data_IF_161597310106
#
_entry.id   IF_161597310106
#
_cell.length_a   1.000
_cell.length_b   1.000
_cell.length_c   1.000
_cell.angle_alpha   90.00
_cell.angle_beta   90.00
_cell.angle_gamma   90.00
#
_symmetry.space_group_name_H-M   'P 1'
#
loop_
_entity.id
_entity.type
_entity.pdbx_description
1 polymer ?
#
# COMPACT_ATOMS: atom_id res chain seq x y z
N UNK A 1 -41.49 13.27 3.67
CA UNK A 1 -39.85 13.23 3.05
C UNK A 1 -38.85 14.24 3.78
N UNK A 2 -38.63 14.04 4.84
CA UNK A 2 -37.62 15.03 5.43
C UNK A 2 -36.37 14.82 4.62
N UNK A 3 -36.41 16.60 4.42
CA UNK A 3 -35.03 16.50 3.45
C UNK A 3 -34.45 16.83 4.26
N UNK A 4 -33.19 15.79 4.48
CA UNK A 4 -31.53 15.85 5.18
C UNK A 4 -30.49 16.80 4.94
N UNK A 5 -30.26 17.91 5.19
CA UNK A 5 -29.09 19.21 4.09
C UNK A 5 -27.92 18.12 3.95
N UNK A 6 -27.50 18.20 2.69
CA UNK A 6 -26.48 17.55 2.09
C UNK A 6 -25.24 17.69 3.16
N UNK A 7 -24.48 17.29 3.84
CA UNK A 7 -23.84 16.73 4.61
C UNK A 7 -22.73 16.89 3.56
N UNK A 8 -21.09 17.96 3.36
CA UNK A 8 -20.31 17.21 2.54
C UNK A 8 -19.19 16.72 3.20
N UNK A 9 -18.64 15.69 2.43
CA UNK A 9 -17.49 14.58 2.98
C UNK A 9 -16.36 14.88 3.99
N UNK A 10 -16.02 16.49 3.98
CA UNK A 10 -15.41 16.80 4.83
C UNK A 10 -15.32 16.84 6.22
N UNK A 11 -16.33 16.75 6.70
CA UNK A 11 -16.73 16.56 8.03
C UNK A 11 -16.96 15.30 8.77
N UNK A 12 -15.88 14.88 9.54
CA UNK A 12 -15.84 13.34 10.25
C UNK A 12 -15.91 14.21 11.82
N UNK A 13 -17.21 13.81 12.31
CA UNK A 13 -16.93 14.81 13.53
C UNK A 13 -16.36 12.95 14.41
N UNK A 14 -15.07 13.45 15.24
CA UNK A 14 -14.99 12.38 16.20
C UNK A 14 -16.35 12.37 17.61
N UNK A 15 -16.58 11.12 17.55
CA UNK A 15 -17.95 11.04 18.68
C UNK A 15 -17.16 11.41 20.05
N UNK A 16 -17.14 12.89 20.07
CA UNK A 16 -17.20 13.52 21.98
C UNK A 16 -17.81 13.85 22.52
N UNK A 17 -18.26 13.68 23.73
CA UNK A 17 -19.68 13.62 24.74
C UNK A 17 -20.33 15.88 24.60
N UNK A 18 -19.48 16.48 23.73
CA UNK A 18 -19.75 17.76 23.76
C UNK A 18 -20.34 17.74 22.45
N UNK A 19 -20.34 16.88 21.56
CA UNK A 19 -20.82 16.96 20.17
C UNK A 19 -21.94 17.33 19.84
N UNK A 20 -22.88 16.09 21.26
CA UNK A 20 -24.12 15.54 21.11
C UNK A 20 -25.08 16.63 22.02
N UNK A 21 -24.54 17.61 22.32
CA UNK A 21 -24.97 18.97 22.77
C UNK A 21 -25.52 19.98 21.89
N UNK A 22 -25.37 19.82 20.78
CA UNK A 22 -24.82 20.69 19.90
C UNK A 22 -26.40 20.31 18.94
N UNK A 23 -26.93 20.02 19.27
CA UNK A 23 -28.30 19.38 17.94
C UNK A 23 -29.11 19.75 18.66
N UNK A 24 -30.64 20.80 17.82
CA UNK A 24 -31.09 22.09 17.99
C UNK A 24 -32.67 21.24 18.19
N UNK A 25 -32.44 20.00 17.79
CA UNK A 25 -33.70 19.15 17.63
C UNK A 25 -33.96 17.69 17.19
N UNK A 26 -34.60 16.56 18.00
CA UNK A 26 -34.92 15.42 17.74
C UNK A 26 -34.48 15.11 16.22
N UNK A 27 -34.72 15.77 15.04
CA UNK A 27 -35.23 15.01 13.88
C UNK A 27 -33.39 15.00 13.33
N UNK A 28 -33.05 16.41 13.40
CA UNK A 28 -30.96 16.34 13.27
C UNK A 28 -30.29 15.81 14.09
N UNK A 29 -30.82 15.00 15.32
CA UNK A 29 -29.63 14.07 15.95
C UNK A 29 -30.38 12.55 14.94
N UNK A 30 -31.32 12.38 15.15
CA UNK A 30 -31.85 10.97 13.76
C UNK A 30 -31.18 11.15 12.61
N UNK A 31 -30.98 12.08 12.01
CA UNK A 31 -30.28 12.17 11.05
C UNK A 31 -29.02 11.94 11.03
N UNK A 32 -28.21 12.52 12.12
CA UNK A 32 -26.70 12.31 12.14
C UNK A 32 -26.60 10.52 12.82
N UNK A 33 -27.34 9.96 13.72
CA UNK A 33 -27.14 8.60 14.30
C UNK A 33 -27.58 7.51 12.75
N UNK A 34 -28.75 8.10 11.79
CA UNK A 34 -28.43 7.52 10.60
C UNK A 34 -27.32 7.16 9.56
N UNK A 35 -27.04 8.58 9.63
CA UNK A 35 -25.49 8.90 8.70
C UNK A 35 -24.29 8.52 9.44
N UNK A 36 -24.56 8.15 10.73
CA UNK A 36 -22.92 7.95 11.61
C UNK A 36 -23.84 5.86 11.41
N UNK A 37 -24.66 5.63 10.95
CA UNK A 37 -24.63 3.66 11.03
C UNK A 37 -24.56 3.53 9.77
N UNK A 38 -24.62 4.57 8.86
CA UNK A 38 -24.25 4.12 7.43
C UNK A 38 -22.45 4.19 7.36
N UNK A 39 -21.99 5.11 7.71
CA UNK A 39 -20.48 5.43 7.56
C UNK A 39 -19.82 4.50 8.43
N UNK A 40 -20.45 3.95 9.56
CA UNK A 40 -20.21 2.39 10.49
C UNK A 40 -20.00 1.17 9.62
N UNK A 41 -21.02 0.82 8.81
CA UNK A 41 -21.84 -0.31 8.23
C UNK A 41 -20.80 -0.56 6.61
N UNK A 42 -20.57 0.52 5.92
CA UNK A 42 -19.40 0.84 5.30
C UNK A 42 -17.49 0.65 5.80
N UNK A 43 -17.47 0.99 7.33
CA UNK A 43 -16.76 0.45 7.91
C UNK A 43 -16.18 -0.55 7.49
N UNK A 44 -17.42 -1.13 8.25
CA UNK A 44 -17.19 -2.34 8.73
C UNK A 44 -17.48 -3.27 7.54
N UNK A 45 -17.99 -2.87 6.47
CA UNK A 45 -18.35 -3.63 5.50
C UNK A 45 -16.94 -3.78 4.56
N UNK A 46 -16.11 -2.90 4.69
CA UNK A 46 -15.09 -2.86 3.58
C UNK A 46 -13.48 -3.37 4.70
N UNK A 47 -13.67 -3.27 6.14
CA UNK A 47 -13.02 -4.68 7.09
C UNK A 47 -13.25 -5.95 6.73
N UNK A 48 -14.56 -5.95 6.86
CA UNK A 48 -14.48 -7.54 6.42
C UNK A 48 -14.62 -7.90 5.13
N UNK A 49 -14.27 -7.01 3.73
CA UNK A 49 -14.29 -7.33 2.33
C UNK A 49 -12.77 -7.84 2.86
N UNK A 50 -11.78 -6.46 3.26
CA UNK A 50 -10.69 -6.85 3.41
C UNK A 50 -10.06 -8.28 4.28
N UNK A 51 -10.74 -8.48 5.47
CA UNK A 51 -10.60 -9.59 6.48
C UNK A 51 -10.78 -10.93 5.42
N UNK A 52 -11.90 -10.57 4.61
CA UNK A 52 -12.65 -11.77 3.92
C UNK A 52 -11.31 -12.42 2.57
N UNK A 53 -10.64 -11.12 1.78
CA UNK A 53 -9.76 -11.50 1.44
C UNK A 53 -8.05 -11.70 1.65
N UNK A 54 -7.80 -11.79 3.53
CA UNK A 54 -6.88 -11.87 4.11
C UNK A 54 -7.02 -13.10 4.52
N UNK A 55 -8.38 -14.15 4.49
CA UNK A 55 -8.49 -15.39 5.50
C UNK A 55 -8.65 -16.40 4.50
N UNK A 56 -7.94 -16.84 3.36
CA UNK A 56 -7.91 -17.53 2.53
C UNK A 56 -6.60 -18.42 2.91
N UNK A 57 -7.11 -19.00 4.06
CA UNK A 57 -5.91 -20.22 5.13
C UNK A 57 -5.82 -21.78 3.96
N UNK A 58 -6.78 -21.77 2.87
CA UNK A 58 -6.26 -22.45 1.82
C UNK A 58 -5.07 -22.45 1.38
N UNK A 59 -3.97 -22.56 1.80
CA UNK A 59 -2.96 -22.77 0.67
C UNK A 59 -2.56 -21.77 -1.12
N UNK A 60 -3.09 -21.01 -0.49
CA UNK A 60 -2.98 -20.19 -2.01
C UNK A 60 -2.39 -18.54 -2.19
N UNK A 61 -1.18 -18.63 -1.58
CA UNK A 61 -0.85 -17.56 -1.60
C UNK A 61 0.05 -17.30 -2.95
N UNK A 62 -0.36 -16.57 -3.53
CA UNK A 62 0.04 -16.25 -4.94
C UNK A 62 1.49 -16.15 -4.91
N UNK A 63 2.61 -15.59 -4.17
CA UNK A 63 3.75 -15.93 -3.92
C UNK A 63 4.77 -17.10 -3.24
N UNK A 64 3.34 -18.18 -2.69
CA UNK A 64 4.33 -19.56 -2.36
C UNK A 64 4.13 -20.48 -3.40
N UNK A 65 2.59 -20.16 -4.82
CA UNK A 65 2.13 -21.13 -5.51
C UNK A 65 2.41 -20.73 -6.91
N UNK A 66 3.29 -19.35 -6.74
CA UNK A 66 3.20 -18.98 -8.45
C UNK A 66 4.79 -19.79 -8.46
N UNK A 67 4.48 -21.06 -9.88
CA UNK A 67 5.17 -21.26 -10.38
C UNK A 67 6.15 -19.92 -11.40
N UNK A 68 6.89 -19.47 -10.77
CA UNK A 68 7.34 -18.35 -11.28
C UNK A 68 7.24 -17.75 -12.72
N UNK A 69 6.03 -17.59 -13.11
CA UNK A 69 6.09 -16.94 -14.44
C UNK A 69 6.87 -15.58 -13.86
N UNK A 70 7.98 -14.84 -15.07
CA UNK A 70 8.16 -13.73 -14.32
C UNK A 70 9.14 -13.55 -13.46
N UNK A 71 10.32 -14.94 -13.14
CA UNK A 71 11.30 -14.62 -12.24
C UNK A 71 12.30 -14.28 -13.04
N UNK A 72 12.95 -13.25 -12.44
CA UNK A 72 14.41 -12.60 -13.25
C UNK A 72 15.44 -12.72 -12.57
N UNK A 73 15.70 -13.33 -10.92
CA UNK A 73 16.45 -13.85 -10.28
C UNK A 73 16.31 -14.54 -9.19
N UNK A 74 17.16 -14.87 -8.36
CA UNK A 74 16.80 -15.74 -7.16
C UNK A 74 18.23 -15.93 -6.29
N UNK A 75 18.22 -16.16 -4.88
CA UNK A 75 19.37 -16.71 -4.41
C UNK A 75 18.69 -17.70 -3.45
N UNK A 76 19.89 -17.80 -2.61
CA UNK A 76 19.37 -19.01 -1.33
C UNK A 76 17.68 -18.82 -0.52
N UNK A 77 17.49 -16.88 -0.45
CA UNK A 77 16.48 -17.37 -0.08
C UNK A 77 15.60 -16.13 -0.01
N UNK A 78 15.26 -15.45 -1.06
CA UNK A 78 15.17 -14.57 -1.68
C UNK A 78 14.70 -15.00 -3.28
N UNK A 79 13.98 -14.16 -3.99
CA UNK A 79 13.38 -14.58 -5.41
C UNK A 79 13.21 -12.80 -6.01
N UNK A 80 13.13 -12.76 -7.32
CA UNK A 80 12.93 -11.29 -8.17
C UNK A 80 12.00 -11.64 -8.99
N UNK A 81 11.04 -10.88 -9.09
CA UNK A 81 9.82 -11.37 -10.28
C UNK A 81 9.20 -9.46 -11.06
N UNK A 82 9.49 -9.84 -12.01
CA UNK A 82 8.71 -8.66 -12.32
C UNK A 82 7.01 -9.01 -12.35
N UNK A 83 6.85 -7.50 -11.56
CA UNK A 83 5.37 -7.27 -11.57
C UNK A 83 4.11 -7.23 -12.35
N UNK A 84 3.58 -8.12 -12.02
CA UNK A 84 2.18 -8.54 -13.17
C UNK A 84 1.40 -6.86 -13.61
N UNK A 85 1.34 -6.28 -12.70
CA UNK A 85 0.75 -4.66 -12.70
C UNK A 85 1.43 -3.66 -12.71
N UNK A 86 2.76 -3.36 -13.46
CA UNK A 86 4.25 -2.38 -13.14
C UNK A 86 3.49 -1.19 -13.29
N UNK A 87 4.25 -0.13 -12.39
CA UNK A 87 3.54 0.99 -12.77
C UNK A 87 5.11 2.00 -13.54
N UNK A 88 5.83 1.29 -13.83
CA UNK A 88 6.89 1.55 -14.48
C UNK A 88 7.50 0.53 -15.38
N UNK A 89 8.27 0.06 -16.26
CA UNK A 89 8.69 -1.00 -17.23
C UNK A 89 10.04 -0.98 -16.33
N UNK A 90 10.05 -2.12 -16.00
CA UNK A 90 11.31 -2.98 -15.38
C UNK A 90 10.57 -3.08 -13.65
N UNK A 91 9.50 -2.86 -12.99
CA UNK A 91 8.93 -2.65 -12.10
C UNK A 91 9.11 -4.40 -11.62
N UNK A 92 9.86 -4.22 -10.51
CA UNK A 92 10.27 -5.48 -9.82
C UNK A 92 10.01 -5.58 -8.66
N UNK A 93 9.20 -6.76 -8.18
CA UNK A 93 9.41 -7.49 -6.77
C UNK A 93 10.01 -8.66 -6.27
N UNK A 94 10.64 -7.83 -5.12
CA UNK A 94 11.94 -9.10 -4.46
C UNK A 94 10.94 -9.57 -3.10
N UNK A 95 10.40 -11.13 -3.33
CA UNK A 95 9.83 -11.79 -2.76
C UNK A 95 10.79 -12.65 -1.53
N UNK A 96 10.60 -12.82 -0.49
CA UNK A 96 11.73 -13.77 0.68
C UNK A 96 10.53 -15.45 0.47
N UNK A 97 11.73 -16.46 0.05
CA UNK A 97 11.18 -17.78 -0.61
C UNK A 97 10.49 -18.40 1.13
N UNK A 98 10.59 -18.01 2.16
CA UNK A 98 9.81 -18.10 2.95
C UNK A 98 8.23 -17.26 2.90
N UNK A 99 7.31 -18.12 3.65
CA UNK A 99 6.25 -17.26 3.81
C UNK A 99 6.22 -16.86 5.09
N UNK A 100 6.54 -15.13 4.83
CA UNK A 100 6.30 -14.38 6.24
C UNK A 100 5.26 -13.18 5.85
N UNK A 101 4.77 -12.62 6.65
CA UNK A 101 3.61 -11.90 6.53
C UNK A 101 3.67 -10.54 6.10
N UNK A 102 5.00 -9.97 6.60
CA UNK A 102 5.15 -8.65 6.01
C UNK A 102 7.21 -8.45 6.23
N UNK A 103 7.21 -7.40 6.15
CA UNK A 103 8.76 -6.74 6.34
C UNK A 103 9.90 -7.05 7.76
N UNK A 104 8.75 -6.74 8.41
CA UNK A 104 8.91 -6.56 10.14
C UNK A 104 9.06 -8.48 10.57
N UNK A 105 8.47 -9.12 10.03
CA UNK A 105 8.61 -10.90 10.37
C UNK A 105 10.16 -11.18 9.56
N UNK A 106 10.73 -10.44 8.70
CA UNK A 106 11.92 -11.01 8.16
C UNK A 106 12.67 -10.69 9.35
N UNK A 107 13.80 -12.35 9.36
CA UNK A 107 15.32 -12.63 9.64
C UNK A 107 16.30 -11.79 9.41
N UNK A 108 17.70 -11.66 9.77
CA UNK A 108 18.94 -10.63 9.30
C UNK A 108 19.05 -10.91 7.77
N UNK A 109 19.27 -12.94 7.74
CA UNK A 109 19.57 -13.39 6.57
C UNK A 109 19.14 -12.98 5.44
N UNK A 110 17.48 -13.18 5.73
CA UNK A 110 16.20 -13.07 4.57
C UNK A 110 16.39 -11.21 3.75
N UNK A 111 16.80 -10.25 5.39
CA UNK A 111 16.93 -8.90 4.75
C UNK A 111 18.01 -8.43 4.21
N UNK A 112 19.19 -9.04 4.36
CA UNK A 112 20.39 -9.37 3.41
C UNK A 112 20.07 -10.06 2.31
N UNK A 113 19.69 -11.19 2.06
CA UNK A 113 19.07 -11.61 0.57
C UNK A 113 18.55 -11.04 -0.19
N UNK A 114 17.34 -10.46 0.34
CA UNK A 114 16.62 -9.43 -0.67
C UNK A 114 17.37 -8.16 -1.02
N UNK A 115 18.06 -7.97 -0.13
CA UNK A 115 18.95 -6.25 -0.28
C UNK A 115 20.04 -7.12 -1.15
N UNK A 116 20.26 -7.81 -1.33
CA UNK A 116 21.74 -8.23 -2.43
C UNK A 116 21.05 -8.47 -3.78
N UNK A 117 19.33 -9.22 -4.05
CA UNK A 117 18.91 -9.22 -5.09
C UNK A 117 18.40 -7.75 -5.57
N UNK A 118 18.23 -6.68 -4.79
CA UNK A 118 17.81 -5.52 -5.07
C UNK A 118 18.75 -4.85 -5.85
N UNK A 119 20.10 -4.84 -5.29
CA UNK A 119 21.50 -4.14 -5.65
C UNK A 119 21.81 -4.90 -7.03
N UNK A 120 21.66 -6.51 -7.68
CA UNK A 120 22.20 -6.98 -8.23
C UNK A 120 20.58 -6.62 -9.58
N UNK A 121 19.38 -7.15 -9.30
CA UNK A 121 18.74 -6.71 -10.27
C UNK A 121 18.96 -4.77 -10.79
N UNK A 122 18.75 -3.62 -9.86
CA UNK A 122 19.22 -2.46 -10.46
C UNK A 122 20.10 -2.53 -11.25
N UNK A 123 21.18 -3.07 -11.17
CA UNK A 123 22.38 -3.39 -11.45
C UNK A 123 22.11 -4.01 -13.36
N UNK A 124 21.59 -4.60 -13.29
CA UNK A 124 20.83 -5.42 -14.43
C UNK A 124 20.01 -4.78 -15.47
N UNK A 125 19.23 -3.80 -14.76
CA UNK A 125 18.36 -3.16 -15.41
C UNK A 125 18.47 -1.45 -15.82
N UNK A 126 19.54 -0.85 -14.98
CA UNK A 126 20.71 -0.08 -15.43
C UNK A 126 21.42 -0.02 -16.68
N UNK A 127 21.74 -1.54 -17.18
CA UNK A 127 22.36 -1.53 -18.09
C UNK A 127 21.57 -2.07 -19.17
N UNK A 128 20.57 -2.30 -19.05
CA UNK A 128 19.29 -2.81 -20.03
C UNK A 128 18.88 -1.51 -20.84
N UNK A 129 18.71 -0.54 -19.32
CA UNK A 129 17.76 0.60 -20.16
C UNK A 129 18.94 1.52 -19.34
N UNK A 130 19.51 2.81 -20.31
CA UNK A 130 19.93 3.66 -19.67
C UNK A 130 18.83 4.48 -19.96
N UNK A 131 17.69 4.84 -20.11
CA UNK A 131 17.49 6.16 -19.72
C UNK A 131 16.60 5.94 -18.05
N UNK A 132 16.75 5.08 -17.49
CA UNK A 132 16.27 4.87 -15.97
C UNK A 132 17.50 5.63 -15.31
N UNK A 133 17.30 6.96 -14.86
CA UNK A 133 18.34 7.85 -13.49
C UNK A 133 17.80 7.28 -12.49
N UNK A 134 17.00 6.22 -11.69
CA UNK A 134 16.39 6.69 -10.65
C UNK A 134 15.84 5.20 -9.82
N UNK A 135 15.86 5.17 -8.71
CA UNK A 135 15.02 3.95 -8.37
C UNK A 135 14.04 4.43 -7.40
N UNK A 136 12.70 3.50 -7.28
CA UNK A 136 11.59 3.98 -5.46
C UNK A 136 12.52 2.51 -4.97
N UNK A 137 12.28 2.42 -3.94
CA UNK A 137 12.51 1.50 -3.12
C UNK A 137 10.87 1.31 -2.08
N UNK A 138 10.37 0.55 -1.63
CA UNK A 138 9.49 0.39 -0.47
C UNK A 138 8.76 -0.83 -0.58
N UNK A 139 7.87 -1.60 1.07
CA UNK A 139 7.22 -2.56 1.26
C UNK A 139 6.34 -1.36 2.03
N UNK A 140 4.79 -2.48 1.55
CA UNK A 140 3.71 -2.33 2.47
C UNK A 140 3.47 -3.43 3.82
N UNK A 141 3.45 -2.52 4.75
CA UNK A 141 3.33 -3.49 6.19
C UNK A 141 2.35 -3.23 6.71
N UNK A 142 1.05 -4.03 6.63
CA UNK A 142 0.05 -4.66 6.92
C UNK A 142 -1.25 -3.60 6.26
N UNK A 143 -2.78 -3.95 6.41
CA UNK A 143 -3.79 -3.60 5.23
C UNK A 143 -3.57 -1.99 5.21
N UNK A 144 -3.42 -1.12 6.21
CA UNK A 144 -4.06 0.15 6.21
C UNK A 144 -2.63 0.77 5.66
N UNK A 145 -1.48 0.14 5.77
CA UNK A 145 -0.42 0.55 4.64
C UNK A 145 -0.72 0.12 3.24
N UNK A 146 -1.69 -0.42 3.15
CA UNK A 146 -2.16 -0.64 1.17
C UNK A 146 -1.24 -2.31 1.08
N UNK A 147 -0.69 -3.06 2.28
CA UNK A 147 -0.67 -4.38 2.00
C UNK A 147 -1.96 -5.30 1.42
N UNK A 148 -1.85 -5.56 -0.11
CA UNK A 148 -2.91 -6.41 -0.46
C UNK A 148 -2.54 -8.53 -0.71
N UNK A 149 -1.53 -8.44 -0.21
CA UNK A 149 -0.93 -10.21 -0.84
C UNK A 149 -0.33 -10.03 1.04
N UNK A 150 -0.62 -10.97 1.68
CA UNK A 150 0.06 -11.29 3.07
C UNK A 150 1.38 -12.15 2.44
N UNK A 151 2.40 -11.72 2.22
CA UNK A 151 3.44 -12.25 1.84
C UNK A 151 4.51 -11.35 1.31
N UNK A 152 5.46 -10.99 2.09
CA UNK A 152 6.52 -9.98 2.31
C UNK A 152 6.96 -9.72 0.71
N UNK A 153 7.05 -8.41 -0.02
CA UNK A 153 7.49 -8.12 -0.96
C UNK A 153 8.07 -7.09 -0.92
N UNK A 154 8.63 -6.50 -1.45
CA UNK A 154 9.64 -5.23 -1.73
C UNK A 154 9.95 -4.70 -3.28
N UNK A 155 8.77 -3.86 -3.12
CA UNK A 155 8.81 -3.08 -4.87
C UNK A 155 10.61 -2.38 -5.21
N UNK A 156 10.85 -2.54 -6.31
CA UNK A 156 11.79 -1.87 -6.95
C UNK A 156 11.32 -1.15 -8.22
N UNK A 157 11.10 0.33 -8.20
CA UNK A 157 10.51 0.58 -9.01
C UNK A 157 11.59 1.34 -10.14
N UNK A 158 11.73 1.12 -11.47
CA UNK A 158 12.76 2.20 -11.87
C UNK A 158 11.91 3.67 -12.45
N UNK A 159 12.99 4.63 -12.72
CA UNK A 159 12.17 5.82 -12.75
C UNK A 159 13.38 6.59 -13.65
N UNK A 160 12.40 7.33 -14.37
CA UNK A 160 13.00 7.74 -16.07
C UNK A 160 12.89 9.30 -15.53
N UNK A 161 13.25 10.34 -16.22
CA UNK A 161 13.11 11.73 -16.49
C UNK A 161 11.53 12.05 -17.42
N UNK A 162 11.15 13.05 -16.90
CA UNK A 162 9.50 12.85 -17.07
C UNK A 162 8.36 12.03 -16.80
N UNK A 163 8.97 11.02 -16.05
CA UNK A 163 8.18 10.23 -15.93
C UNK A 163 6.39 10.57 -14.76
N UNK A 164 6.91 11.56 -13.74
CA UNK A 164 6.15 12.51 -13.10
C UNK A 164 6.93 13.57 -13.38
N UNK A 165 5.79 14.89 -13.37
CA UNK A 165 6.25 16.23 -13.42
C UNK A 165 6.40 16.78 -12.07
N UNK A 166 6.61 16.44 -11.13
CA UNK A 166 7.70 17.02 -9.48
C UNK A 166 7.76 15.45 -8.71
N UNK A 167 9.50 15.07 -8.44
CA UNK A 167 9.61 13.28 -8.12
C UNK A 167 9.90 13.80 -6.70
N UNK A 168 10.38 15.31 -6.11
CA UNK A 168 10.37 15.59 -4.81
C UNK A 168 9.43 14.94 -3.61
N UNK A 169 9.91 13.54 -2.78
CA UNK A 169 9.20 13.36 -1.75
C UNK A 169 8.43 12.14 -2.07
N UNK A 170 9.08 11.31 -3.34
CA UNK A 170 7.89 10.28 -4.03
C UNK A 170 7.79 9.22 -3.08
N UNK A 171 8.49 8.63 -2.08
CA UNK A 171 7.59 7.64 -0.89
C UNK A 171 6.53 8.63 -0.23
N UNK A 172 6.88 9.99 0.17
CA UNK A 172 5.72 10.51 0.75
C UNK A 172 4.65 10.55 0.49
N UNK A 173 4.39 10.20 -0.92
CA UNK A 173 3.17 10.26 -1.96
C UNK A 173 2.04 8.98 -1.31
N UNK A 174 2.43 7.96 -0.43
CA UNK A 174 1.63 7.29 0.26
C UNK A 174 0.53 8.09 1.09
N UNK A 175 1.03 9.48 1.61
CA UNK A 175 -0.10 9.83 2.37
C UNK A 175 -0.56 11.04 1.44
N UNK A 176 -1.80 11.07 0.61
CA UNK A 176 -2.39 12.51 -0.62
C UNK A 176 -2.00 13.51 -0.20
N UNK A 177 -1.51 14.67 -0.47
CA UNK A 177 -1.05 16.21 -0.06
C UNK A 177 0.04 16.25 0.28
N UNK A 178 0.66 15.24 0.60
CA UNK A 178 1.80 15.37 1.82
C UNK A 178 2.97 15.30 1.12
N UNK A 179 3.33 14.79 -0.05
CA UNK A 179 4.16 14.52 -0.89
C UNK A 179 5.61 15.51 -0.95
N UNK A 180 4.75 16.91 -1.17
CA UNK A 180 6.09 18.06 -1.62
C UNK A 180 6.11 18.73 -0.04
N UNK A 181 7.50 18.90 0.17
CA UNK A 181 7.76 19.88 1.48
C UNK A 181 8.30 21.29 1.11
N UNK A 182 8.64 22.38 1.61
CA UNK A 182 9.63 23.36 1.41
C UNK A 182 10.62 23.23 2.43
N UNK A 183 12.22 22.97 2.28
CA UNK A 183 13.18 22.99 3.17
C UNK A 183 13.54 24.38 3.87
N UNK A 184 13.30 24.40 5.09
CA UNK A 184 13.34 25.78 5.95
C UNK A 184 15.24 25.83 5.58
N UNK A 185 15.85 26.37 5.18
CA UNK A 185 17.40 26.99 4.37
C UNK A 185 17.97 27.80 5.71
#
# INVERSE_FOLDING_TARGET
MIDCPAITPEFVPTLNPLTLRSFDNISSLICFIRYYLVFIKTKLTNALSIDKIMLDSNNSCLFCNSKQSGLTAENDLAYASYDTYPVSEFHCLIIPKRHVKDYFDLNDDEVIACNNLIKKIKEEISLKDLAVKGFNIGTNAGAIAGQSILHCHIHLIPRREGDVDNPQGGVRSVIPLKQHYKRKV
#
